data_IF_055437190273
#
_entry.id   IF_055437190273
#
_cell.length_a   1.000
_cell.length_b   1.000
_cell.length_c   1.000
_cell.angle_alpha   90.00
_cell.angle_beta   90.00
_cell.angle_gamma   90.00
#
_symmetry.space_group_name_H-M   'P 1'
#
loop_
_entity.id
_entity.type
_entity.pdbx_description
1 polymer ?
#
# COMPACT_ATOMS: atom_id res chain seq x y z
N UNK A 1 -33.15 15.44 -5.51
CA UNK A 1 -33.15 14.35 -6.65
C UNK A 1 -33.57 13.03 -5.97
N UNK A 2 -34.16 12.27 -6.22
CA UNK A 2 -34.81 11.49 -5.23
C UNK A 2 -34.26 9.95 -5.55
N UNK A 3 -33.38 9.67 -4.31
CA UNK A 3 -33.03 8.07 -4.81
C UNK A 3 -34.21 6.98 -4.21
N UNK A 4 -34.90 7.03 -5.25
CA UNK A 4 -36.21 6.43 -5.20
C UNK A 4 -36.90 5.44 -7.12
N UNK A 5 -36.04 5.67 -7.60
CA UNK A 5 -36.00 5.67 -8.76
C UNK A 5 -35.99 4.22 -9.61
N UNK A 6 -34.31 3.52 -8.78
CA UNK A 6 -34.27 2.51 -8.97
C UNK A 6 -34.55 1.19 -9.00
N UNK A 7 -36.11 0.92 -8.48
CA UNK A 7 -36.30 -0.65 -8.05
C UNK A 7 -37.77 -0.18 -9.12
N UNK A 8 -37.81 -1.17 -9.80
CA UNK A 8 -38.98 -1.24 -11.24
C UNK A 8 -38.69 -2.21 -12.42
N UNK A 9 -39.04 -3.66 -12.26
CA UNK A 9 -39.30 -4.30 -12.97
C UNK A 9 -37.85 -5.16 -13.30
N UNK A 10 -37.70 -6.59 -13.79
CA UNK A 10 -38.89 -7.41 -13.54
C UNK A 10 -38.67 -8.93 -13.41
N UNK A 11 -39.59 -9.44 -12.94
CA UNK A 11 -39.77 -10.84 -12.54
C UNK A 11 -39.96 -11.79 -13.73
N UNK A 12 -39.56 -12.85 -14.12
CA UNK A 12 -39.85 -13.56 -15.21
C UNK A 12 -39.36 -15.24 -14.71
N UNK A 13 -40.57 -16.21 -14.15
CA UNK A 13 -40.11 -17.40 -14.52
C UNK A 13 -39.74 -18.46 -14.75
N UNK A 14 -39.00 -19.22 -14.38
CA UNK A 14 -38.51 -20.73 -14.94
C UNK A 14 -39.40 -21.51 -16.03
N UNK A 15 -38.90 -21.64 -17.11
CA UNK A 15 -38.89 -23.32 -17.26
C UNK A 15 -39.21 -23.33 -19.33
N UNK A 16 -38.47 -23.85 -19.80
CA UNK A 16 -38.50 -24.49 -21.31
C UNK A 16 -37.21 -25.40 -21.48
N UNK A 17 -36.66 -26.85 -21.00
CA UNK A 17 -35.71 -26.93 -21.32
C UNK A 17 -35.98 -27.97 -23.11
N UNK A 18 -35.61 -27.45 -23.70
CA UNK A 18 -34.99 -28.72 -24.91
C UNK A 18 -34.84 -28.09 -26.17
N UNK A 19 -33.17 -28.74 -26.05
CA UNK A 19 -32.60 -29.47 -27.25
C UNK A 19 -32.29 -28.55 -28.56
N UNK A 20 -31.14 -27.35 -27.95
CA UNK A 20 -30.51 -26.83 -29.56
C UNK A 20 -28.90 -27.78 -29.48
N UNK A 21 -28.96 -28.30 -30.48
CA UNK A 21 -27.89 -29.31 -30.97
C UNK A 21 -26.70 -28.48 -31.14
N UNK A 22 -25.34 -28.85 -30.35
CA UNK A 22 -24.25 -28.39 -29.95
C UNK A 22 -23.62 -28.24 -31.44
N UNK A 23 -23.64 -27.15 -32.38
CA UNK A 23 -22.90 -26.54 -33.05
C UNK A 23 -21.45 -26.16 -32.75
N UNK A 24 -20.52 -26.61 -31.62
CA UNK A 24 -19.23 -26.39 -31.16
C UNK A 24 -18.73 -25.79 -32.62
N UNK A 25 -18.77 -24.30 -32.79
CA UNK A 25 -18.13 -23.55 -34.04
C UNK A 25 -16.82 -23.20 -32.87
N UNK A 26 -15.74 -23.91 -33.54
CA UNK A 26 -14.34 -23.14 -32.96
C UNK A 26 -13.98 -21.79 -33.01
N UNK A 27 -14.59 -21.05 -32.29
CA UNK A 27 -14.31 -19.23 -32.10
C UNK A 27 -12.64 -19.70 -31.28
N UNK A 28 -12.08 -19.11 -32.38
CA UNK A 28 -10.29 -19.24 -32.09
C UNK A 28 -10.51 -17.64 -31.17
N UNK A 29 -10.33 -17.86 -29.95
CA UNK A 29 -10.09 -16.58 -29.37
C UNK A 29 -8.39 -16.51 -29.75
N UNK A 30 -7.90 -16.00 -31.12
CA UNK A 30 -6.80 -15.17 -31.33
C UNK A 30 -6.46 -14.25 -29.97
N UNK A 31 -5.69 -15.29 -28.44
CA UNK A 31 -5.39 -13.76 -27.60
C UNK A 31 -4.61 -13.26 -28.38
N UNK A 32 -4.44 -11.76 -27.80
CA UNK A 32 -3.52 -10.65 -28.21
C UNK A 32 -2.20 -10.93 -27.35
N UNK A 33 -1.37 -11.54 -27.11
CA UNK A 33 0.14 -11.78 -26.59
C UNK A 33 0.33 -10.22 -26.59
N UNK A 34 -0.16 -9.46 -25.28
CA UNK A 34 0.70 -8.64 -24.56
C UNK A 34 2.25 -9.06 -24.73
N UNK A 35 2.73 -8.66 -25.65
CA UNK A 35 4.41 -9.55 -25.82
C UNK A 35 5.21 -8.95 -24.18
N UNK A 36 5.31 -9.65 -23.44
CA UNK A 36 5.99 -9.54 -21.94
C UNK A 36 7.06 -8.19 -21.99
N UNK A 37 6.24 -7.06 -21.35
CA UNK A 37 7.03 -5.63 -21.95
C UNK A 37 8.50 -5.94 -20.90
N UNK A 38 9.25 -5.76 -22.02
CA UNK A 38 10.94 -5.77 -21.35
C UNK A 38 11.23 -5.87 -20.09
N UNK A 39 11.69 -6.72 -18.97
CA UNK A 39 11.70 -6.85 -17.90
C UNK A 39 11.84 -5.27 -17.10
N UNK A 40 10.62 -4.64 -16.64
CA UNK A 40 10.86 -3.39 -16.38
C UNK A 40 12.14 -3.27 -15.00
N UNK A 41 12.65 -2.27 -15.47
CA UNK A 41 13.96 -1.93 -14.23
C UNK A 41 13.82 -2.25 -12.99
N UNK A 42 14.54 -3.06 -12.44
CA UNK A 42 14.85 -3.34 -11.33
C UNK A 42 15.45 -2.24 -10.28
N UNK A 43 15.72 -1.23 -10.88
CA UNK A 43 16.94 -0.04 -10.24
C UNK A 43 16.04 0.56 -8.88
N UNK A 44 14.79 0.43 -8.39
CA UNK A 44 14.26 0.97 -7.06
C UNK A 44 13.19 -0.21 -6.79
N UNK A 45 14.00 -1.97 -6.92
CA UNK A 45 12.95 -2.50 -6.18
C UNK A 45 13.26 -3.15 -4.65
N UNK A 46 14.27 -3.24 -4.26
CA UNK A 46 14.96 -3.18 -2.65
C UNK A 46 14.13 -1.56 -2.05
N UNK A 47 14.27 -0.24 -2.78
CA UNK A 47 13.50 0.77 -1.68
C UNK A 47 12.15 0.67 -2.10
N UNK A 48 11.44 -0.04 -2.91
CA UNK A 48 10.16 0.01 -3.13
C UNK A 48 9.73 -1.26 -2.18
N UNK A 49 10.30 -2.30 -2.03
CA UNK A 49 9.77 -3.37 -1.06
C UNK A 49 9.96 -3.20 0.40
N UNK A 50 11.23 -2.44 0.51
CA UNK A 50 11.36 -1.87 2.25
C UNK A 50 10.07 -1.09 2.15
N UNK A 51 9.56 0.02 1.73
CA UNK A 51 9.03 1.25 1.86
C UNK A 51 8.04 0.83 1.76
N UNK A 52 7.15 -0.57 1.08
CA UNK A 52 6.06 -0.97 1.06
C UNK A 52 5.77 -2.03 2.66
N UNK A 53 6.59 -2.61 2.94
CA UNK A 53 6.48 -3.49 3.84
C UNK A 53 6.37 -2.21 5.22
N UNK A 54 7.13 -1.31 5.26
CA UNK A 54 7.07 0.13 6.02
C UNK A 54 5.92 0.56 6.54
N UNK A 55 5.24 0.60 5.05
CA UNK A 55 3.59 1.47 4.85
C UNK A 55 2.86 0.06 6.11
N UNK A 56 2.82 -1.40 5.73
CA UNK A 56 2.27 -1.96 6.17
C UNK A 56 2.24 -1.91 8.10
N UNK A 57 3.69 -2.40 8.19
CA UNK A 57 3.98 -1.70 10.03
C UNK A 57 3.30 -0.55 10.33
N UNK A 58 3.80 0.27 9.69
CA UNK A 58 2.94 2.02 9.63
C UNK A 58 1.60 1.84 10.19
N UNK A 59 0.83 1.45 9.22
CA UNK A 59 -0.39 1.22 9.28
C UNK A 59 -1.00 0.47 10.52
N UNK A 60 -0.42 -0.32 10.44
CA UNK A 60 -0.66 -1.43 12.21
C UNK A 60 -0.62 -0.29 13.27
N UNK A 61 0.85 0.47 13.20
CA UNK A 61 1.43 0.76 14.19
C UNK A 61 0.41 2.34 14.74
N UNK A 62 -0.14 2.85 13.18
CA UNK A 62 -1.04 4.33 13.50
C UNK A 62 -2.09 3.66 14.17
N UNK A 63 -3.02 2.63 13.43
CA UNK A 63 -4.16 1.92 13.95
C UNK A 63 -4.50 1.61 16.02
N UNK A 64 -2.71 1.33 16.38
CA UNK A 64 -2.94 1.08 18.02
C UNK A 64 -2.66 2.30 18.76
N UNK A 65 -1.68 3.38 18.05
CA UNK A 65 -1.93 4.58 18.71
C UNK A 65 -3.15 5.23 18.38
N UNK A 66 -3.86 5.34 17.57
CA UNK A 66 -5.57 5.89 17.85
C UNK A 66 -6.27 5.33 18.55
N UNK A 67 -5.93 4.16 19.13
CA UNK A 67 -6.73 3.16 19.93
C UNK A 67 -6.49 3.48 21.07
N UNK A 68 -5.37 4.09 21.41
CA UNK A 68 -4.89 4.54 22.53
C UNK A 68 -5.35 5.59 22.98
N UNK A 69 -5.23 6.74 22.20
CA UNK A 69 -5.60 8.30 21.74
C UNK A 69 -6.83 8.16 22.43
N UNK A 70 -7.95 7.19 21.55
CA UNK A 70 -9.27 7.25 21.97
C UNK A 70 -10.21 6.83 23.36
N UNK A 71 -9.26 6.56 23.93
CA UNK A 71 -9.66 5.66 25.07
C UNK A 71 -8.80 7.12 26.15
N UNK A 72 -8.15 8.31 25.55
CA UNK A 72 -7.62 9.85 26.20
C UNK A 72 -6.44 8.77 27.19
N UNK A 73 -5.29 7.96 26.41
CA UNK A 73 -3.93 7.90 26.54
C UNK A 73 -3.54 8.60 25.39
N UNK A 74 -2.65 10.32 25.82
CA UNK A 74 -1.77 11.08 25.21
C UNK A 74 -0.87 10.89 24.78
N UNK A 75 -0.21 9.73 25.44
CA UNK A 75 1.59 8.88 25.27
C UNK A 75 1.72 8.75 23.77
N UNK A 76 0.96 8.35 22.77
CA UNK A 76 1.02 7.79 21.52
C UNK A 76 0.79 9.25 20.74
N UNK A 77 0.71 10.59 20.96
CA UNK A 77 0.31 11.72 20.00
C UNK A 77 1.91 11.51 19.08
N UNK A 78 2.86 11.86 19.38
CA UNK A 78 3.93 11.76 18.99
C UNK A 78 4.36 10.73 18.09
N UNK A 79 4.09 9.43 17.98
CA UNK A 79 3.99 8.56 17.22
C UNK A 79 3.29 8.48 16.15
N UNK A 80 1.94 8.18 16.88
CA UNK A 80 0.91 9.30 15.51
C UNK A 80 1.05 9.78 14.46
N UNK A 81 1.52 10.78 15.04
CA UNK A 81 2.03 11.64 13.77
C UNK A 81 2.97 11.74 13.07
N UNK A 82 4.67 10.78 13.51
CA UNK A 82 5.66 10.61 12.94
C UNK A 82 4.91 9.83 11.91
N UNK A 83 4.49 8.68 12.73
CA UNK A 83 3.81 7.08 11.59
C UNK A 83 2.92 8.06 10.22
N UNK A 84 2.15 8.75 10.88
CA UNK A 84 1.05 9.51 9.46
C UNK A 84 1.76 10.17 8.38
N UNK A 85 2.80 10.78 9.10
CA UNK A 85 4.14 11.64 7.97
C UNK A 85 4.33 10.80 7.28
N UNK A 86 5.33 9.40 8.10
CA UNK A 86 5.82 8.50 7.47
C UNK A 86 4.94 7.56 6.04
N UNK A 87 3.81 6.86 6.53
CA UNK A 87 3.10 6.24 5.63
C UNK A 87 2.86 7.06 4.81
N UNK A 88 2.43 8.53 4.61
CA UNK A 88 2.26 9.41 3.35
C UNK A 88 3.44 9.32 2.38
N UNK A 89 4.71 9.40 3.07
CA UNK A 89 6.12 9.55 2.09
C UNK A 89 6.44 8.27 1.57
N UNK A 90 6.66 6.89 2.60
CA UNK A 90 6.50 5.72 1.99
C UNK A 90 5.67 5.13 0.89
N UNK A 91 4.50 5.67 1.08
CA UNK A 91 3.59 5.01 -0.16
C UNK A 91 3.61 5.66 -1.57
N UNK A 92 4.18 7.10 -1.21
CA UNK A 92 4.31 8.06 -2.38
C UNK A 92 6.09 7.41 -3.18
N UNK A 93 6.84 6.97 -2.56
CA UNK A 93 8.36 6.31 -2.75
C UNK A 93 8.02 5.10 -2.84
N UNK A 94 7.00 4.00 -2.80
CA UNK A 94 6.89 2.61 -3.39
C UNK A 94 6.24 2.73 -4.46
N UNK A 95 5.28 3.85 -4.91
CA UNK A 95 4.14 4.25 -6.15
C UNK A 95 5.69 4.61 -6.93
N UNK A 96 6.39 5.46 -6.83
CA UNK A 96 7.27 6.58 -7.72
C UNK A 96 8.20 5.41 -8.28
N UNK A 97 8.75 4.17 -7.65
CA UNK A 97 9.85 3.23 -7.31
C UNK A 97 9.32 2.18 -8.24
N UNK A 98 8.00 1.63 -8.01
CA UNK A 98 7.57 0.85 -9.21
C UNK A 98 7.11 1.09 -10.60
N UNK A 99 6.97 2.39 -10.75
CA UNK A 99 7.27 3.35 -11.95
C UNK A 99 8.42 3.59 -12.42
N UNK A 100 10.02 3.24 -11.68
CA UNK A 100 11.10 3.70 -12.13
C UNK A 100 10.95 5.27 -12.49
N UNK A 101 10.74 6.01 -11.35
CA UNK A 101 10.12 7.31 -11.69
C UNK A 101 11.48 8.41 -11.87
N UNK A 102 12.11 8.88 -12.44
CA UNK A 102 13.06 10.22 -12.29
C UNK A 102 13.31 10.76 -10.56
N UNK A 103 12.04 10.95 -10.37
CA UNK A 103 12.00 11.38 -9.32
C UNK A 103 12.09 10.68 -8.02
N UNK A 104 12.24 9.52 -8.07
CA UNK A 104 12.64 8.35 -7.46
C UNK A 104 13.52 9.00 -6.07
N UNK A 105 15.11 9.38 -6.02
CA UNK A 105 16.19 9.70 -6.10
C UNK A 105 15.93 11.30 -5.03
N UNK A 106 15.33 11.71 -5.05
CA UNK A 106 15.14 12.91 -4.38
C UNK A 106 13.78 12.71 -3.40
N UNK A 107 12.64 12.04 -3.76
CA UNK A 107 11.45 11.58 -3.10
C UNK A 107 12.49 10.58 -2.00
N UNK A 108 13.22 9.57 -2.15
CA UNK A 108 14.33 8.79 -1.64
C UNK A 108 14.56 9.78 -0.22
N UNK A 109 15.31 10.92 -0.27
CA UNK A 109 15.63 12.03 0.54
C UNK A 109 15.23 12.25 1.27
N UNK A 110 13.74 12.37 1.14
CA UNK A 110 12.90 13.18 2.07
C UNK A 110 11.84 11.70 3.32
N UNK A 111 11.80 10.33 2.11
CA UNK A 111 11.54 9.64 2.69
C UNK A 111 12.55 8.96 3.95
N UNK A 112 13.49 8.97 3.99
CA UNK A 112 14.89 9.09 4.99
C UNK A 112 14.59 9.52 6.08
N UNK A 113 14.06 10.98 5.98
CA UNK A 113 13.89 11.65 6.63
C UNK A 113 12.56 11.57 7.68
N UNK A 114 11.59 11.38 6.95
CA UNK A 114 10.26 10.98 7.73
C UNK A 114 9.98 9.69 8.19
N UNK A 115 11.07 8.52 7.86
CA UNK A 115 11.58 7.44 8.60
C UNK A 115 12.57 7.62 9.57
N UNK A 116 13.45 8.68 9.70
CA UNK A 116 14.09 8.78 11.14
C UNK A 116 13.29 9.44 12.06
N UNK A 117 12.37 10.06 12.07
CA UNK A 117 11.39 10.98 12.97
C UNK A 117 10.48 9.78 13.22
N UNK A 118 9.58 8.90 12.08
CA UNK A 118 8.66 8.23 12.91
C UNK A 118 9.98 7.02 13.52
N UNK A 119 10.73 6.27 13.20
CA UNK A 119 11.85 5.57 14.11
C UNK A 119 11.77 6.03 15.59
N UNK A 120 12.51 7.73 15.62
CA UNK A 120 12.66 8.46 16.69
C UNK A 120 11.64 7.78 17.78
N UNK A 121 10.19 8.39 17.22
CA UNK A 121 9.08 8.41 18.16
C UNK A 121 8.59 6.80 18.37
N UNK A 122 8.68 6.35 17.67
CA UNK A 122 8.50 4.62 17.70
C UNK A 122 9.41 3.91 18.77
N UNK A 123 10.10 4.24 18.85
CA UNK A 123 11.98 3.85 19.45
C UNK A 123 11.53 3.53 20.94
N UNK A 124 10.53 4.95 21.66
CA UNK A 124 10.18 5.03 22.74
C UNK A 124 9.00 4.17 23.32
N UNK A 125 8.54 3.36 22.22
CA UNK A 125 7.21 2.90 22.98
C UNK A 125 7.25 1.44 22.10
N UNK A 126 9.17 0.77 21.42
CA UNK A 126 9.38 -0.15 20.92
C UNK A 126 9.60 -1.64 22.11
N UNK A 127 10.03 -0.76 23.73
CA UNK A 127 9.77 -1.95 24.21
C UNK A 127 8.44 -2.56 25.13
N UNK A 128 7.26 -1.58 24.70
CA UNK A 128 5.84 -1.90 25.22
C UNK A 128 4.89 -2.13 24.48
N UNK A 129 5.00 -2.07 23.14
CA UNK A 129 4.14 -2.34 22.11
C UNK A 129 4.68 -3.12 20.66
N UNK A 130 4.20 -4.13 20.65
CA UNK A 130 5.03 -4.40 19.22
C UNK A 130 4.80 -3.92 17.89
N UNK A 131 3.77 -3.71 18.45
CA UNK A 131 3.15 -2.64 16.91
C UNK A 131 3.94 -1.44 16.26
N UNK A 132 4.71 -0.89 17.55
CA UNK A 132 5.77 0.35 17.32
C UNK A 132 7.42 -0.40 16.83
N UNK A 133 7.77 -1.81 17.94
CA UNK A 133 8.83 -2.21 17.60
C UNK A 133 8.99 -2.89 15.80
N UNK A 134 8.09 -3.43 15.57
CA UNK A 134 8.13 -3.47 13.73
C UNK A 134 7.56 -2.14 12.86
N UNK A 135 7.11 -1.59 13.48
CA UNK A 135 7.20 0.16 12.43
C UNK A 135 8.79 0.31 13.06
N UNK A 136 9.62 0.54 14.14
CA UNK A 136 10.43 0.93 14.49
C UNK A 136 11.66 0.12 13.39
N UNK A 137 11.66 -0.89 13.37
CA UNK A 137 12.29 -1.96 12.40
C UNK A 137 12.37 -1.71 11.23
N UNK A 138 11.13 -1.85 10.87
CA UNK A 138 10.49 -1.04 9.24
C UNK A 138 11.47 0.02 8.77
N UNK A 139 11.06 0.93 9.53
CA UNK A 139 11.61 2.24 9.41
C UNK A 139 13.39 2.39 8.78
N UNK A 140 13.63 1.60 10.07
CA UNK A 140 15.29 1.35 9.76
C UNK A 140 15.52 0.74 8.25
N UNK A 141 14.88 -0.33 7.93
CA UNK A 141 15.27 -1.39 6.99
C UNK A 141 14.49 -0.04 5.95
N UNK A 142 13.62 0.54 5.70
CA UNK A 142 13.59 1.54 4.99
C UNK A 142 14.74 3.02 4.35
N UNK A 143 14.82 3.26 5.32
CA UNK A 143 15.91 4.13 5.43
C UNK A 143 17.09 3.74 4.86
N UNK A 144 17.53 2.32 5.52
CA UNK A 144 18.88 1.76 4.79
C UNK A 144 19.07 1.71 3.39
N UNK A 145 17.63 1.21 2.39
CA UNK A 145 17.25 1.05 1.25
C UNK A 145 17.50 2.56 0.57
N UNK A 146 17.01 3.40 1.11
CA UNK A 146 16.37 4.59 0.41
C UNK A 146 17.47 5.56 0.85
N UNK A 147 18.46 5.38 1.58
CA UNK A 147 19.94 5.91 1.25
C UNK A 147 20.82 5.82 0.35
N UNK A 148 20.84 4.59 0.12
CA UNK A 148 21.15 4.14 -1.65
C UNK A 148 21.02 5.03 -2.89
N UNK A 149 19.42 4.72 -2.66
CA UNK A 149 19.27 5.92 -3.84
C UNK A 149 18.98 7.43 -4.02
N UNK A 150 19.08 8.04 -3.20
CA UNK A 150 18.90 9.59 -2.48
C UNK A 150 20.13 10.14 -3.38
N UNK A 151 19.39 11.26 -3.55
CA UNK A 151 19.91 12.51 -4.08
C UNK A 151 19.83 13.84 -3.39
#
# INVERSE_FOLDING_TARGET
MNRRQFLGGTAVSLAAAASFARAHGHHDHKGHSHAAPAAASKTYEAARKAAAHCVEAGQICLAHCIRLLSQGDTSMKDCATGVNQMLALCGALQNLAAQNSPLTPSLAKVCVEACKQCAAACKQHAGHHAECKQCYESCLACIKECEKIAA
#
